data_IF_634780171702
#
_entry.id   IF_634780171702
#
_cell.length_a   1.000
_cell.length_b   1.000
_cell.length_c   1.000
_cell.angle_alpha   90.00
_cell.angle_beta   90.00
_cell.angle_gamma   90.00
#
_symmetry.space_group_name_H-M   'P 1'
#
loop_
_entity.id
_entity.type
_entity.pdbx_description
1 polymer ?
#
# COMPACT_ATOMS: atom_id res chain seq x y z
N UNK A 1 22.34 -15.45 -1.04
CA UNK A 1 20.65 -15.89 -0.56
C UNK A 1 20.44 -14.41 0.22
N UNK A 2 19.51 -14.11 -0.26
CA UNK A 2 19.04 -12.47 0.45
C UNK A 2 17.99 -12.87 1.06
N UNK A 3 17.80 -12.32 2.82
CA UNK A 3 16.71 -12.76 3.55
C UNK A 3 15.62 -11.95 3.02
N UNK A 4 14.44 -11.76 2.95
CA UNK A 4 13.13 -11.35 2.42
C UNK A 4 12.70 -10.20 3.54
N UNK A 5 13.51 -9.00 3.35
CA UNK A 5 13.16 -7.91 4.09
C UNK A 5 11.75 -8.04 4.89
N UNK A 6 11.45 -8.38 6.07
CA UNK A 6 10.09 -8.34 6.62
C UNK A 6 9.65 -7.15 6.70
N UNK A 7 8.54 -6.43 6.21
CA UNK A 7 8.31 -4.96 6.22
C UNK A 7 6.88 -5.33 6.95
N UNK A 8 7.03 -3.90 8.04
CA UNK A 8 5.63 -3.91 9.09
C UNK A 8 4.78 -3.93 8.27
N UNK A 9 3.41 -4.11 9.07
CA UNK A 9 1.90 -3.66 8.54
C UNK A 9 1.70 -2.53 9.00
N UNK A 10 1.03 -1.98 7.99
CA UNK A 10 0.39 -0.20 8.18
C UNK A 10 -0.58 -0.44 9.32
N UNK A 11 -0.37 0.28 10.08
CA UNK A 11 -0.39 0.55 11.80
C UNK A 11 -1.64 1.32 11.72
N UNK A 12 -1.33 2.54 11.06
CA UNK A 12 -1.49 3.88 11.36
C UNK A 12 -1.33 5.24 10.30
N UNK A 13 -2.40 6.49 10.43
CA UNK A 13 -2.11 6.95 8.94
C UNK A 13 -0.67 7.82 8.98
N UNK A 14 0.36 7.63 9.85
CA UNK A 14 1.65 8.15 9.42
C UNK A 14 2.31 7.52 8.89
N UNK A 15 1.89 5.92 9.05
CA UNK A 15 2.38 4.58 8.12
C UNK A 15 1.86 4.77 6.77
N UNK A 16 0.80 5.24 6.67
CA UNK A 16 0.51 5.66 5.49
C UNK A 16 1.10 6.72 4.29
N UNK A 17 1.04 8.10 5.26
CA UNK A 17 1.32 9.44 5.24
C UNK A 17 2.84 9.14 4.57
N UNK A 18 3.72 8.49 5.23
CA UNK A 18 5.28 7.61 4.85
C UNK A 18 5.41 6.62 3.47
N UNK A 19 4.22 6.06 3.12
CA UNK A 19 3.88 5.00 1.95
C UNK A 19 3.54 6.08 0.67
N UNK A 20 2.90 7.11 1.04
CA UNK A 20 2.22 7.64 -0.11
C UNK A 20 3.01 8.84 -0.70
N UNK A 21 3.30 9.78 0.60
CA UNK A 21 4.15 10.98 -0.12
C UNK A 21 5.59 10.45 -0.80
N UNK A 22 6.06 9.72 -0.66
CA UNK A 22 7.26 9.41 -2.00
C UNK A 22 6.74 8.92 -3.09
N UNK A 23 5.54 7.97 -3.16
CA UNK A 23 4.50 7.60 -4.29
C UNK A 23 4.37 8.91 -5.10
N UNK A 24 3.70 9.88 -4.54
CA UNK A 24 2.93 11.26 -5.15
C UNK A 24 4.36 11.88 -5.65
N UNK A 25 5.19 12.43 -4.53
CA UNK A 25 6.53 12.65 -5.34
C UNK A 25 7.04 12.37 -6.17
N UNK A 26 7.35 10.47 -7.04
CA UNK A 26 7.55 10.33 -7.45
C UNK A 26 6.75 10.89 -9.23
N UNK A 27 5.29 10.58 -9.18
CA UNK A 27 4.25 10.89 -10.15
C UNK A 27 4.79 12.05 -10.66
N UNK A 28 4.98 12.98 -9.67
CA UNK A 28 4.53 14.83 -9.83
C UNK A 28 5.91 14.53 -10.82
N UNK A 29 7.22 14.11 -10.86
CA UNK A 29 8.84 14.17 -11.39
C UNK A 29 8.73 13.13 -12.33
N UNK A 30 7.73 12.66 -12.90
CA UNK A 30 7.73 11.30 -13.98
C UNK A 30 7.47 12.43 -15.09
N UNK A 31 8.23 11.98 -15.83
CA UNK A 31 8.20 12.39 -17.52
C UNK A 31 6.68 12.16 -18.37
N UNK A 32 5.64 11.02 -17.87
CA UNK A 32 4.50 10.57 -18.64
C UNK A 32 3.48 11.17 -17.83
N UNK A 33 3.73 10.79 -16.42
CA UNK A 33 2.52 11.21 -15.49
C UNK A 33 2.04 12.75 -15.12
N UNK A 34 3.58 13.35 -14.87
CA UNK A 34 4.04 14.93 -14.42
C UNK A 34 3.14 16.00 -15.14
N UNK A 35 3.18 16.00 -16.62
CA UNK A 35 2.02 16.89 -17.30
C UNK A 35 0.66 17.12 -16.74
N UNK A 36 0.26 15.81 -16.38
CA UNK A 36 -0.93 15.18 -16.60
C UNK A 36 -1.58 16.22 -14.80
N UNK A 37 -0.76 16.06 -13.92
CA UNK A 37 -0.90 16.49 -12.60
C UNK A 37 -0.70 17.83 -12.66
N UNK A 38 0.62 18.36 -13.37
CA UNK A 38 1.12 19.59 -13.49
C UNK A 38 0.14 20.70 -13.96
N UNK A 39 0.10 20.14 -15.10
CA UNK A 39 -0.23 20.89 -16.57
C UNK A 39 -1.65 21.27 -16.66
N UNK A 40 -2.35 20.16 -16.31
CA UNK A 40 -3.92 19.35 -16.99
C UNK A 40 -4.59 19.86 -15.88
N UNK A 41 -4.40 18.92 -14.60
CA UNK A 41 -5.03 19.02 -13.46
C UNK A 41 -4.76 20.19 -12.41
N UNK A 42 -3.69 20.79 -12.61
CA UNK A 42 -2.92 21.99 -11.59
C UNK A 42 -3.02 21.39 -10.34
N UNK A 43 -2.84 20.38 -9.68
CA UNK A 43 -2.90 19.64 -8.51
C UNK A 43 -1.49 20.50 -7.69
N UNK A 44 -2.17 20.85 -6.72
CA UNK A 44 -1.35 21.55 -5.30
C UNK A 44 -0.97 20.22 -4.67
N UNK A 45 0.13 20.34 -4.55
CA UNK A 45 0.60 18.74 -3.81
C UNK A 45 0.38 18.96 -2.17
N UNK A 46 0.22 20.02 -1.58
CA UNK A 46 -0.09 20.38 -0.35
C UNK A 46 -1.39 20.15 -0.01
N UNK A 47 -1.91 20.53 -0.76
CA UNK A 47 -3.63 20.26 -0.68
C UNK A 47 -4.11 18.67 -1.22
N UNK A 48 -3.65 18.04 -1.84
CA UNK A 48 -3.77 17.07 -2.32
C UNK A 48 -2.95 15.96 -1.41
N UNK A 49 -1.98 15.77 -0.86
CA UNK A 49 -1.37 14.65 -0.32
C UNK A 49 -2.44 14.48 1.10
N UNK A 50 -2.58 15.46 1.73
CA UNK A 50 -3.90 14.95 2.97
C UNK A 50 -5.17 14.43 2.89
N UNK A 51 -5.67 14.57 0.91
CA UNK A 51 -6.57 13.84 0.92
C UNK A 51 -6.30 12.89 0.77
N UNK A 52 -5.60 12.19 -0.13
CA UNK A 52 -5.11 11.23 -0.88
C UNK A 52 -4.87 10.21 0.71
N UNK A 53 -4.12 10.81 1.85
CA UNK A 53 -4.08 9.62 3.11
C UNK A 53 -5.32 9.40 2.95
N UNK A 54 -6.30 10.39 3.39
CA UNK A 54 -7.85 10.31 3.72
C UNK A 54 -8.28 9.27 3.56
N UNK A 55 -7.95 9.39 1.89
CA UNK A 55 -8.65 8.08 1.10
C UNK A 55 -7.96 7.06 1.30
N UNK A 56 -6.72 6.72 1.15
CA UNK A 56 -5.48 5.38 1.86
C UNK A 56 -5.91 4.77 2.82
N UNK A 57 -6.59 6.22 4.01
CA UNK A 57 -6.94 5.36 5.66
C UNK A 57 -7.89 4.89 5.34
N UNK A 58 -9.15 5.23 4.50
CA UNK A 58 -10.40 4.60 4.40
C UNK A 58 -10.04 3.31 3.89
N UNK A 59 -9.61 3.09 2.78
CA UNK A 59 -9.18 2.10 2.02
C UNK A 59 -8.89 0.72 2.54
N UNK A 60 -7.72 1.40 3.37
CA UNK A 60 -7.09 0.44 4.36
C UNK A 60 -7.80 -0.38 5.30
N UNK A 61 -8.96 0.88 6.23
CA UNK A 61 -9.73 0.12 7.44
C UNK A 61 -10.68 -0.74 6.66
N UNK A 62 -11.28 -0.64 5.53
CA UNK A 62 -12.46 -1.01 4.71
C UNK A 62 -11.70 -2.84 4.49
N UNK A 63 -11.07 -2.90 3.96
CA UNK A 63 -9.86 -4.13 3.56
C UNK A 63 -10.00 -4.88 4.92
N UNK A 64 -9.16 -3.98 6.17
CA UNK A 64 -9.15 -4.92 7.30
C UNK A 64 -10.10 -5.40 8.28
N UNK A 65 -11.24 -4.32 8.10
CA UNK A 65 -13.31 -4.76 8.23
C UNK A 65 -13.37 -5.91 7.31
N UNK A 66 -13.17 -5.66 6.10
CA UNK A 66 -13.77 -6.94 5.56
C UNK A 66 -13.08 -8.20 5.64
N UNK A 67 -11.50 -8.14 5.72
CA UNK A 67 -10.77 -9.56 6.32
C UNK A 67 -10.88 -9.97 8.09
N UNK A 68 -11.70 -8.93 8.61
CA UNK A 68 -12.09 -9.35 10.28
C UNK A 68 -13.49 -9.98 9.90
N UNK A 69 -14.36 -9.92 9.13
CA UNK A 69 -15.59 -10.28 8.63
C UNK A 69 -15.64 -11.60 7.64
N UNK A 70 -14.59 -11.96 7.31
CA UNK A 70 -14.20 -13.15 6.55
C UNK A 70 -13.45 -13.95 7.26
N UNK A 71 -14.22 -15.80 7.54
CA UNK A 71 -13.21 -16.36 8.60
C UNK A 71 -11.81 -16.78 7.59
N UNK A 72 -10.49 -16.30 8.26
CA UNK A 72 -9.32 -16.33 7.71
C UNK A 72 -8.81 -17.46 7.28
N UNK A 73 -10.07 -18.66 7.14
CA UNK A 73 -9.31 -19.77 6.74
C UNK A 73 -8.89 -20.44 5.95
N UNK A 74 -8.84 -19.83 4.64
CA UNK A 74 -8.77 -19.77 3.61
C UNK A 74 -7.41 -20.20 2.91
N UNK A 75 -6.23 -19.39 3.64
CA UNK A 75 -4.76 -19.14 3.73
C UNK A 75 -3.90 -20.16 4.60
N UNK A 76 -4.73 -20.13 5.68
CA UNK A 76 -3.91 -21.15 6.35
C UNK A 76 -4.11 -22.64 6.30
N UNK A 77 -4.66 -23.08 5.16
CA UNK A 77 -5.26 -24.49 5.00
C UNK A 77 -3.83 -25.19 3.33
N UNK A 78 -3.99 -23.85 3.14
CA UNK A 78 -2.20 -24.00 1.89
C UNK A 78 -1.18 -24.13 2.61
N UNK A 79 -0.88 -23.46 3.61
CA UNK A 79 0.60 -23.51 4.26
C UNK A 79 0.50 -24.65 5.06
N UNK A 80 -0.44 -25.24 5.54
CA UNK A 80 -0.36 -26.81 6.02
C UNK A 80 -0.34 -27.75 5.00
N UNK A 81 -0.75 -28.05 3.73
CA UNK A 81 -0.35 -28.86 2.60
C UNK A 81 0.98 -29.31 2.36
N UNK A 82 1.42 -28.22 2.39
CA UNK A 82 3.34 -28.29 1.27
C UNK A 82 3.82 -27.63 2.86
N UNK A 83 4.63 -28.26 3.40
CA UNK A 83 5.63 -28.16 4.24
C UNK A 83 6.88 -27.98 3.36
N UNK A 84 7.65 -26.80 3.58
CA UNK A 84 9.11 -26.71 1.93
C UNK A 84 9.86 -27.81 2.61
N UNK A 85 9.72 -28.87 1.52
CA UNK A 85 10.76 -29.50 1.03
C UNK A 85 12.12 -29.14 0.24
N UNK A 86 12.69 -28.67 1.66
CA UNK A 86 14.01 -28.08 0.52
C UNK A 86 14.61 -29.63 0.19
N UNK A 87 15.38 -29.16 -1.23
CA UNK A 87 15.55 -29.99 -2.03
C UNK A 87 17.34 -30.13 -1.47
N UNK A 88 17.80 -31.48 -1.29
CA UNK A 88 19.00 -31.87 -0.95
C UNK A 88 19.59 -31.91 -2.19
#
# INVERSE_FOLDING_TARGET
MTAPVSRPDIADRGDIADLVTPFYRRVFADALLGPIFVDVAKVDMSVHLPVMCDFWETVAGSISRRLRGQPATQHVTIQRQHPDEEPS
#
